data_IF_396788489099
#
_entry.id   IF_396788489099
#
_cell.length_a   1.000
_cell.length_b   1.000
_cell.length_c   1.000
_cell.angle_alpha   90.00
_cell.angle_beta   90.00
_cell.angle_gamma   90.00
#
_symmetry.space_group_name_H-M   'P 1'
#
loop_
_entity.id
_entity.type
_entity.pdbx_description
1 polymer ?
#
# COMPACT_ATOMS: atom_id res chain seq x y z
N UNK A 1 -1.29 32.69 28.72
CA UNK A 1 -1.19 31.82 27.29
C UNK A 1 -0.53 30.82 27.20
N UNK A 2 -1.59 29.86 26.85
CA UNK A 2 -1.43 28.53 26.37
C UNK A 2 -0.30 28.20 25.78
N UNK A 3 0.22 27.97 25.39
CA UNK A 3 1.21 27.28 24.44
C UNK A 3 1.09 26.45 23.52
N UNK A 4 0.42 27.18 22.64
CA UNK A 4 0.23 26.17 21.60
C UNK A 4 1.42 25.49 20.98
N UNK A 5 1.34 24.44 20.55
CA UNK A 5 3.02 23.41 20.19
C UNK A 5 2.20 22.95 18.88
N UNK A 6 2.71 23.05 17.69
CA UNK A 6 2.33 22.26 16.38
C UNK A 6 3.67 21.54 16.32
N UNK A 7 3.12 20.31 15.74
CA UNK A 7 4.53 19.04 15.32
C UNK A 7 3.56 18.59 13.85
N UNK A 8 4.41 18.96 13.02
CA UNK A 8 4.45 18.35 11.70
C UNK A 8 4.78 17.28 11.60
N UNK A 9 4.15 15.67 11.53
CA UNK A 9 4.43 14.75 10.56
C UNK A 9 5.38 14.34 9.57
N UNK A 10 6.88 14.14 9.85
CA UNK A 10 7.65 13.73 8.82
C UNK A 10 7.89 12.51 8.75
N UNK A 11 7.80 11.48 8.18
CA UNK A 11 8.40 10.06 7.85
C UNK A 11 8.40 9.28 9.50
N UNK A 12 6.86 9.57 10.00
CA UNK A 12 7.17 8.57 10.76
C UNK A 12 7.47 9.33 12.43
N UNK A 13 7.60 10.24 12.25
CA UNK A 13 7.80 11.12 13.79
C UNK A 13 7.22 12.31 13.82
N UNK A 14 7.30 12.91 14.88
CA UNK A 14 6.43 14.38 15.15
C UNK A 14 7.59 15.54 15.41
N UNK A 15 8.00 16.22 14.85
CA UNK A 15 8.91 17.27 14.11
C UNK A 15 8.28 18.68 14.74
N UNK A 16 8.41 19.23 15.70
CA UNK A 16 8.29 20.49 16.47
C UNK A 16 8.42 21.75 15.47
N UNK A 17 7.33 22.20 14.89
CA UNK A 17 6.95 23.25 13.94
C UNK A 17 7.07 24.72 14.87
N UNK A 18 8.81 25.81 14.68
CA UNK A 18 9.40 26.75 15.66
C UNK A 18 7.96 27.57 15.20
N UNK A 19 8.02 28.02 13.84
CA UNK A 19 7.53 29.06 13.37
C UNK A 19 5.97 28.86 12.67
N UNK A 20 4.98 28.14 13.32
CA UNK A 20 3.57 27.83 13.03
C UNK A 20 2.93 28.83 12.20
N UNK A 21 2.27 28.03 11.42
CA UNK A 21 1.35 29.12 10.66
C UNK A 21 0.95 28.60 8.85
N UNK A 22 2.42 28.09 8.40
CA UNK A 22 2.17 27.46 6.82
C UNK A 22 1.69 25.52 6.95
N UNK A 23 0.99 25.19 6.59
CA UNK A 23 0.37 23.79 6.65
C UNK A 23 0.95 23.63 5.16
N UNK A 24 1.04 21.87 4.99
CA UNK A 24 1.58 21.47 3.94
C UNK A 24 0.09 20.93 3.52
N UNK A 25 -0.16 20.88 1.98
CA UNK A 25 -1.55 20.12 1.52
C UNK A 25 -1.58 18.19 1.21
N UNK A 26 0.12 17.95 1.50
CA UNK A 26 0.26 16.78 1.42
C UNK A 26 0.89 16.18 2.79
N UNK A 27 0.53 17.05 3.64
CA UNK A 27 0.89 16.77 4.93
C UNK A 27 0.04 16.46 5.82
N UNK A 28 0.28 16.20 7.32
CA UNK A 28 -0.50 16.22 8.30
C UNK A 28 0.10 17.04 9.55
N UNK A 29 -0.53 17.93 10.52
CA UNK A 29 -0.07 18.07 11.40
C UNK A 29 -0.69 18.35 12.82
N UNK A 30 -0.37 17.90 14.08
CA UNK A 30 -1.31 17.98 15.28
C UNK A 30 -0.39 19.19 16.40
N UNK A 31 -1.29 20.08 16.11
CA UNK A 31 -2.05 21.33 17.04
C UNK A 31 -2.30 21.01 18.34
N UNK A 32 -1.20 20.95 19.46
CA UNK A 32 -1.69 21.31 20.89
C UNK A 32 -2.22 22.14 21.47
N UNK A 33 -2.99 23.19 21.33
CA UNK A 33 -3.57 24.13 22.19
C UNK A 33 -3.98 24.24 23.64
N UNK A 34 -3.15 22.72 24.10
CA UNK A 34 -3.94 22.50 25.63
C UNK A 34 -5.42 21.89 26.22
N UNK A 35 -6.24 22.62 26.23
CA UNK A 35 -7.33 21.70 26.40
C UNK A 35 -8.40 21.60 25.12
N UNK A 36 -7.52 21.78 24.18
CA UNK A 36 -7.73 21.16 22.90
C UNK A 36 -7.00 20.85 22.08
N UNK A 37 -7.23 19.57 21.15
CA UNK A 37 -6.14 19.14 20.77
C UNK A 37 -6.77 19.17 18.92
N UNK A 38 -6.33 19.51 17.86
CA UNK A 38 -6.52 19.35 16.18
C UNK A 38 -5.73 18.26 15.61
N UNK A 39 -6.04 17.62 14.64
CA UNK A 39 -5.24 17.11 13.79
C UNK A 39 -5.73 17.52 12.46
N UNK A 40 -4.83 18.41 12.04
CA UNK A 40 -5.06 19.05 10.81
C UNK A 40 -4.44 17.88 9.75
N UNK A 41 -5.50 17.61 8.74
CA UNK A 41 -4.94 16.26 8.08
C UNK A 41 -5.26 16.82 6.43
N UNK A 42 -4.22 17.15 5.35
CA UNK A 42 -3.56 17.38 4.73
C UNK A 42 -4.50 16.65 3.53
N UNK A 43 -5.35 17.23 2.40
CA UNK A 43 -6.15 16.66 1.30
C UNK A 43 -5.25 15.42 0.44
N UNK A 44 -3.80 15.50 0.50
CA UNK A 44 -3.36 14.73 -0.44
C UNK A 44 -2.20 14.18 0.78
N UNK A 45 -2.48 14.08 1.96
CA UNK A 45 -1.43 13.18 3.09
C UNK A 45 -1.45 11.89 2.54
N UNK A 46 -0.81 11.06 3.12
CA UNK A 46 -0.78 9.60 3.00
C UNK A 46 -1.45 9.23 4.30
N UNK A 47 -1.80 7.61 3.87
CA UNK A 47 -2.32 7.23 5.22
C UNK A 47 -1.76 6.88 6.64
N UNK A 48 -0.06 7.11 6.71
CA UNK A 48 0.77 6.31 7.64
C UNK A 48 0.76 7.72 8.34
N UNK A 49 0.67 9.31 7.75
CA UNK A 49 0.62 10.26 8.23
C UNK A 49 -0.33 10.43 9.12
N UNK A 50 -2.08 10.69 8.57
CA UNK A 50 -3.06 10.77 9.29
C UNK A 50 -3.30 9.35 10.21
N UNK A 51 -2.16 8.39 10.52
CA UNK A 51 -2.26 7.34 11.19
C UNK A 51 -2.13 7.72 12.31
N UNK A 52 -0.21 8.57 12.38
CA UNK A 52 0.48 8.75 13.13
C UNK A 52 -0.39 10.01 13.82
N UNK A 53 -0.66 11.22 13.27
CA UNK A 53 -1.50 12.32 13.56
C UNK A 53 -2.99 11.64 14.73
N UNK A 54 -3.63 10.42 13.85
CA UNK A 54 -4.59 10.17 15.32
C UNK A 54 -4.14 9.62 16.32
N UNK A 55 -3.03 9.01 15.74
CA UNK A 55 -2.50 7.96 17.21
C UNK A 55 -2.27 8.68 18.73
N UNK A 56 -1.14 9.87 18.05
CA UNK A 56 -0.40 10.83 19.14
C UNK A 56 -2.00 11.90 19.73
N UNK A 57 -2.83 12.25 18.86
CA UNK A 57 -3.64 13.21 19.34
C UNK A 57 -4.42 12.46 21.21
N UNK A 58 -4.28 11.16 20.65
CA UNK A 58 -5.55 9.87 21.36
C UNK A 58 -4.24 9.78 22.63
N UNK A 59 -2.67 9.91 22.56
CA UNK A 59 -1.78 9.50 23.34
C UNK A 59 -1.94 10.81 24.03
N UNK A 60 -1.57 11.76 23.69
CA UNK A 60 -2.00 12.99 24.53
C UNK A 60 -2.94 13.35 25.66
N UNK A 61 -4.23 13.05 24.81
CA UNK A 61 -5.65 13.24 25.94
C UNK A 61 -5.38 11.92 27.01
N UNK A 62 -5.24 10.83 26.49
CA UNK A 62 -4.87 9.84 27.89
C UNK A 62 -3.96 10.15 28.62
N UNK A 63 -2.78 10.74 28.57
CA UNK A 63 -1.56 11.52 29.25
C UNK A 63 -2.31 12.83 30.03
N UNK A 64 -3.46 13.16 29.55
CA UNK A 64 -4.55 14.47 30.30
C UNK A 64 -5.91 13.81 31.00
N UNK A 65 -5.60 12.15 31.04
CA UNK A 65 -6.94 11.86 31.56
C UNK A 65 -8.17 11.98 30.98
N UNK A 66 -8.13 12.30 29.74
CA UNK A 66 -9.46 12.60 28.69
C UNK A 66 -9.98 13.70 28.88
N UNK A 67 -8.82 14.45 29.48
CA UNK A 67 -9.99 16.13 29.65
C UNK A 67 -9.51 17.67 28.56
N UNK A 68 -8.49 16.72 27.41
CA UNK A 68 -8.45 17.74 25.97
C UNK A 68 -9.56 17.15 25.40
N UNK A 69 -9.82 18.19 24.46
CA UNK A 69 -11.03 17.46 23.06
C UNK A 69 -10.10 17.77 21.86
N UNK A 70 -10.66 17.04 21.46
CA UNK A 70 -10.01 16.27 19.82
C UNK A 70 -10.78 16.71 19.02
N UNK A 71 -10.29 17.86 17.85
CA UNK A 71 -11.05 18.44 16.99
C UNK A 71 -10.36 17.56 15.71
N UNK A 72 -10.99 17.34 14.38
CA UNK A 72 -10.20 17.13 13.19
C UNK A 72 -10.54 18.00 12.24
N UNK A 73 -9.49 18.53 11.65
CA UNK A 73 -9.52 19.41 10.82
C UNK A 73 -9.74 19.17 9.64
N UNK A 74 -9.99 19.52 8.17
CA UNK A 74 -9.90 18.88 6.35
C UNK A 74 -9.23 20.18 6.10
N UNK A 75 -8.07 19.72 5.78
CA UNK A 75 -7.02 20.50 5.30
C UNK A 75 -7.57 21.29 3.53
N UNK A 76 -8.01 22.26 3.91
CA UNK A 76 -8.19 24.04 3.26
C UNK A 76 -10.07 24.18 2.99
N UNK A 77 -10.19 23.58 4.09
CA UNK A 77 -11.70 23.78 4.91
C UNK A 77 -11.99 23.88 6.38
N UNK A 78 -10.41 24.88 7.06
CA UNK A 78 -10.69 24.89 7.86
C UNK A 78 -11.75 26.30 8.93
N UNK A 79 -12.09 25.65 10.32
CA UNK A 79 -12.87 27.02 10.25
C UNK A 79 -11.76 28.56 11.06
N UNK A 80 -13.07 29.45 11.03
CA UNK A 80 -12.03 30.66 11.19
C UNK A 80 -11.44 30.50 13.02
N UNK A 81 -11.77 29.58 13.59
CA UNK A 81 -11.38 29.90 14.80
C UNK A 81 -10.08 29.13 14.91
N UNK A 82 -9.69 27.86 14.27
CA UNK A 82 -8.50 26.90 14.18
C UNK A 82 -7.34 28.38 13.43
N UNK A 83 -8.18 29.08 12.23
CA UNK A 83 -7.08 29.92 11.52
C UNK A 83 -6.29 31.18 12.48
N UNK A 84 -7.27 31.61 13.43
CA UNK A 84 -7.30 32.58 14.64
C UNK A 84 -6.52 32.49 15.35
N UNK A 85 -5.81 30.43 15.39
CA UNK A 85 -4.85 30.34 16.26
C UNK A 85 -3.62 30.60 16.13
N UNK A 86 -3.31 31.34 14.56
CA UNK A 86 -1.97 31.68 13.52
C UNK A 86 -2.28 32.99 13.29
N UNK A 87 -1.02 33.59 13.63
CA UNK A 87 -1.20 35.35 12.80
C UNK A 87 -0.74 35.33 11.61
N UNK A 88 -0.33 34.13 10.22
CA UNK A 88 -0.12 34.05 9.28
C UNK A 88 -0.36 32.31 9.00
N UNK A 89 -2.01 32.15 8.82
CA UNK A 89 -2.11 30.64 8.57
C UNK A 89 -2.34 30.43 7.33
N UNK A 90 -1.39 29.94 6.55
CA UNK A 90 -1.06 29.93 4.90
C UNK A 90 -1.13 27.79 4.70
N UNK A 91 -1.52 27.80 3.21
CA UNK A 91 -1.62 26.68 2.38
C UNK A 91 -0.58 26.88 1.55
N UNK A 92 -0.01 25.21 1.52
CA UNK A 92 0.79 25.28 1.08
C UNK A 92 1.13 23.99 0.46
N UNK A 93 1.59 23.86 -0.62
CA UNK A 93 1.96 22.43 -1.56
C UNK A 93 3.40 21.72 -1.05
N UNK A 94 3.43 21.82 0.32
CA UNK A 94 4.23 20.80 0.86
C UNK A 94 4.03 19.62 0.88
N UNK A 95 4.72 18.45 0.72
CA UNK A 95 4.32 17.09 0.96
C UNK A 95 5.52 16.55 1.34
N UNK A 96 5.61 15.93 2.23
CA UNK A 96 6.76 15.22 2.94
C UNK A 96 6.46 13.08 2.73
N UNK A 97 7.51 12.98 1.90
CA UNK A 97 7.22 11.20 1.38
C UNK A 97 6.87 10.81 2.60
N UNK A 98 6.06 9.59 2.59
CA UNK A 98 5.26 8.57 3.31
C UNK A 98 6.31 7.55 3.63
N UNK A 99 6.49 6.71 4.76
CA UNK A 99 7.10 5.69 5.08
C UNK A 99 6.66 4.53 5.25
N UNK A 100 5.32 4.10 4.18
CA UNK A 100 4.39 3.25 3.69
C UNK A 100 5.58 2.96 2.27
N UNK A 101 6.12 1.83 1.33
CA UNK A 101 6.77 1.69 0.64
C UNK A 101 6.40 0.50 -0.46
N UNK A 102 5.70 0.79 -1.55
CA UNK A 102 4.91 -0.19 -2.29
C UNK A 102 6.02 -1.60 -2.44
N UNK A 103 4.83 -2.89 -2.49
CA UNK A 103 5.60 -3.76 -2.21
C UNK A 103 6.37 -4.66 -3.68
N UNK A 104 8.20 -4.52 -3.49
CA UNK A 104 8.83 -4.83 -4.90
C UNK A 104 9.19 -6.21 -4.25
N UNK A 105 9.22 -7.18 -5.38
CA UNK A 105 9.54 -8.45 -5.02
C UNK A 105 11.14 -8.76 -5.65
N UNK A 106 11.78 -9.24 -4.83
CA UNK A 106 12.91 -9.87 -5.58
C UNK A 106 12.52 -11.32 -6.61
N UNK A 107 13.83 -11.68 -7.26
CA UNK A 107 13.12 -12.68 -7.78
C UNK A 107 13.74 -14.12 -7.07
N UNK A 108 14.22 -14.10 -5.75
CA UNK A 108 14.31 -15.10 -4.78
C UNK A 108 12.99 -15.71 -4.12
N UNK A 109 11.66 -14.48 -4.31
CA UNK A 109 10.47 -14.47 -3.52
C UNK A 109 9.48 -14.38 -4.71
N UNK A 110 9.84 -14.81 -5.90
CA UNK A 110 8.74 -15.66 -6.75
C UNK A 110 8.61 -17.18 -6.39
N UNK A 111 7.13 -17.19 -7.44
CA UNK A 111 6.82 -18.54 -6.66
C UNK A 111 6.49 -19.01 -7.84
N UNK A 112 6.18 -20.82 -7.85
CA UNK A 112 5.55 -21.66 -9.25
C UNK A 112 4.78 -21.59 -8.60
N UNK A 113 3.77 -22.26 -9.40
CA UNK A 113 2.62 -22.98 -8.80
C UNK A 113 2.16 -24.17 -9.66
N UNK A 114 1.64 -25.30 -9.52
CA UNK A 114 1.80 -26.14 -10.64
C UNK A 114 -0.08 -25.77 -10.31
N UNK A 115 -0.64 -26.04 -11.16
CA UNK A 115 -2.24 -26.25 -11.36
C UNK A 115 -2.45 -27.76 -12.52
N UNK A 116 -3.00 -28.96 -12.33
CA UNK A 116 -3.13 -30.38 -12.41
C UNK A 116 -4.58 -30.51 -12.05
N UNK A 117 -5.59 -31.73 -12.97
CA UNK A 117 -6.91 -31.83 -12.71
C UNK A 117 -6.71 -33.06 -13.31
N UNK A 118 -6.95 -33.95 -11.91
CA UNK A 118 -6.96 -35.42 -11.48
C UNK A 118 -8.77 -35.41 -11.42
N UNK A 119 -9.51 -36.55 -12.17
CA UNK A 119 -10.81 -36.51 -12.31
C UNK A 119 -11.86 -35.05 -12.42
N UNK A 120 -12.02 -34.78 -11.45
CA UNK A 120 -13.21 -33.45 -11.22
C UNK A 120 -12.56 -32.40 -10.44
N UNK A 121 -11.54 -32.70 -9.81
CA UNK A 121 -10.80 -31.85 -8.60
C UNK A 121 -9.65 -31.23 -9.28
N UNK A 122 -9.57 -29.74 -9.51
CA UNK A 122 -8.35 -29.37 -9.67
C UNK A 122 -7.01 -29.15 -8.48
N UNK A 123 -6.10 -29.40 -8.43
CA UNK A 123 -5.18 -29.13 -7.89
C UNK A 123 -3.98 -28.35 -7.80
N UNK A 124 -3.34 -27.30 -6.81
CA UNK A 124 -3.20 -26.34 -6.88
C UNK A 124 -1.79 -25.89 -5.73
N UNK A 125 -0.71 -26.50 -6.02
CA UNK A 125 0.08 -26.51 -5.43
C UNK A 125 1.60 -25.85 -5.63
N UNK A 126 2.49 -25.04 -4.54
CA UNK A 126 3.62 -24.53 -5.05
C UNK A 126 4.71 -25.59 -5.29
N UNK A 127 5.52 -25.47 -6.60
CA UNK A 127 6.81 -26.14 -6.85
C UNK A 127 8.05 -25.52 -6.82
N UNK A 128 8.57 -25.79 -6.94
CA UNK A 128 10.65 -25.78 -7.08
C UNK A 128 10.42 -24.48 -8.37
N UNK A 129 10.61 -23.40 -8.00
CA UNK A 129 10.62 -22.18 -8.77
C UNK A 129 12.61 -22.49 -9.25
N UNK A 130 12.22 -23.15 -10.39
CA UNK A 130 12.81 -23.75 -11.31
C UNK A 130 12.13 -24.31 -13.08
N UNK A 131 12.52 -24.00 -14.20
CA UNK A 131 12.73 -24.17 -15.14
C UNK A 131 12.00 -25.65 -15.81
N UNK A 132 12.81 -27.00 -14.74
CA UNK A 132 12.52 -28.14 -14.92
C UNK A 132 11.64 -28.45 -14.00
N UNK A 133 10.77 -27.47 -13.33
CA UNK A 133 9.04 -28.37 -12.72
C UNK A 133 7.94 -27.69 -13.96
N UNK A 134 8.59 -27.53 -15.00
CA UNK A 134 7.51 -27.09 -16.21
C UNK A 134 7.30 -28.26 -16.97
N UNK A 135 6.48 -28.78 -16.81
CA UNK A 135 5.73 -30.05 -17.64
C UNK A 135 4.92 -30.52 -18.48
N UNK A 136 5.15 -30.51 -19.83
CA UNK A 136 4.32 -30.68 -20.77
C UNK A 136 2.50 -30.88 -20.62
N UNK A 137 2.44 -31.60 -19.58
CA UNK A 137 1.30 -32.14 -19.31
C UNK A 137 0.18 -31.31 -18.62
N UNK A 138 1.12 -30.10 -17.54
CA UNK A 138 0.31 -29.26 -16.53
C UNK A 138 0.26 -27.93 -17.48
N UNK A 139 -0.48 -27.17 -16.11
CA UNK A 139 -0.31 -25.70 -16.41
C UNK A 139 0.58 -25.11 -14.90
N UNK A 140 1.07 -24.11 -15.80
CA UNK A 140 1.71 -23.39 -14.65
C UNK A 140 1.79 -21.83 -14.05
N UNK A 141 1.45 -21.48 -12.90
CA UNK A 141 1.60 -20.21 -12.42
C UNK A 141 2.76 -19.69 -12.07
N UNK A 142 3.33 -18.84 -12.82
CA UNK A 142 4.84 -17.67 -12.00
C UNK A 142 3.83 -16.53 -11.88
N UNK A 143 4.22 -16.73 -10.41
CA UNK A 143 3.83 -15.36 -9.62
C UNK A 143 4.93 -14.20 -8.94
N UNK A 144 5.20 -13.00 -10.02
CA UNK A 144 6.36 -12.19 -9.47
C UNK A 144 6.04 -11.29 -9.23
N UNK A 145 4.79 -11.00 -8.61
CA UNK A 145 4.22 -9.74 -7.62
C UNK A 145 3.28 -8.57 -8.64
N UNK A 146 3.72 -8.30 -9.57
CA UNK A 146 3.37 -7.73 -10.74
C UNK A 146 3.23 -7.83 -11.94
N UNK A 147 3.35 -8.94 -12.95
CA UNK A 147 3.04 -9.80 -13.65
C UNK A 147 3.07 -11.08 -13.04
N UNK A 148 1.47 -11.89 -13.43
CA UNK A 148 1.39 -13.67 -13.63
C UNK A 148 1.38 -14.02 -14.69
N UNK A 149 2.52 -14.97 -14.73
CA UNK A 149 2.51 -15.73 -16.22
C UNK A 149 1.64 -16.98 -15.80
N UNK A 150 1.08 -17.12 -16.98
CA UNK A 150 0.40 -18.46 -16.96
C UNK A 150 0.97 -19.85 -17.91
N UNK A 151 1.86 -20.50 -17.93
CA UNK A 151 2.81 -21.15 -18.73
C UNK A 151 1.77 -22.57 -19.25
N UNK A 152 1.45 -22.92 -20.43
CA UNK A 152 0.77 -23.93 -20.72
C UNK A 152 1.31 -24.90 -21.03
N UNK A 153 1.68 -26.17 -20.53
CA UNK A 153 1.86 -27.35 -21.34
C UNK A 153 1.31 -27.55 -22.67
N UNK A 154 1.85 -27.94 -23.68
CA UNK A 154 1.23 -28.56 -25.16
C UNK A 154 0.22 -29.46 -24.76
N UNK A 155 0.44 -30.66 -23.83
CA UNK A 155 -0.32 -31.90 -23.45
C UNK A 155 -1.41 -31.43 -22.19
N UNK A 156 -1.34 -30.27 -21.55
CA UNK A 156 -2.08 -30.17 -20.91
C UNK A 156 -3.68 -29.51 -21.27
N UNK A 157 -4.51 -30.42 -20.39
CA UNK A 157 -6.26 -29.81 -21.08
C UNK A 157 -6.78 -28.60 -20.83
N UNK A 158 -7.72 -28.63 -21.36
CA UNK A 158 -8.42 -27.47 -21.60
C UNK A 158 -8.84 -27.16 -20.20
N UNK A 159 -9.26 -27.93 -19.54
CA UNK A 159 -9.85 -27.45 -17.92
C UNK A 159 -8.35 -26.84 -17.26
N UNK A 160 -7.64 -26.93 -17.01
CA UNK A 160 -6.76 -27.14 -16.35
C UNK A 160 -6.46 -25.41 -16.82
N UNK A 161 -6.10 -25.56 -17.90
CA UNK A 161 -5.70 -24.00 -18.91
C UNK A 161 -7.16 -22.85 -18.38
N UNK A 162 -8.11 -23.54 -18.17
CA UNK A 162 -9.15 -22.16 -17.83
C UNK A 162 -9.27 -22.27 -16.61
N UNK A 163 -8.96 -23.25 -15.83
CA UNK A 163 -8.94 -23.25 -14.33
C UNK A 163 -7.55 -22.70 -13.57
N UNK A 164 -6.36 -22.50 -14.45
CA UNK A 164 -5.41 -22.19 -14.06
C UNK A 164 -5.48 -20.63 -14.26
N UNK A 165 -5.96 -19.84 -15.33
CA UNK A 165 -6.93 -18.50 -16.00
C UNK A 165 -7.46 -17.79 -14.80
N UNK A 166 -8.34 -18.72 -14.31
CA UNK A 166 -9.33 -17.96 -12.93
C UNK A 166 -8.53 -17.93 -11.90
N UNK A 167 -7.34 -18.24 -11.68
CA UNK A 167 -6.70 -18.91 -10.24
C UNK A 167 -5.62 -16.91 -10.22
N UNK A 168 -5.00 -17.29 -11.41
CA UNK A 168 -4.47 -16.08 -11.76
C UNK A 168 -5.41 -15.13 -11.82
N UNK A 169 -6.02 -14.65 -12.34
CA UNK A 169 -7.70 -13.45 -12.05
C UNK A 169 -7.73 -13.22 -10.52
N UNK A 170 -7.34 -14.30 -9.66
CA UNK A 170 -7.62 -13.98 -8.68
C UNK A 170 -6.96 -13.04 -7.98
N UNK A 171 -5.45 -13.44 -8.18
CA UNK A 171 -4.17 -12.58 -7.99
C UNK A 171 -4.02 -11.45 -8.46
N UNK A 172 -4.58 -10.98 -9.46
CA UNK A 172 -4.79 -9.50 -9.97
C UNK A 172 -6.07 -9.06 -8.91
N UNK A 173 -7.19 -9.66 -8.50
CA UNK A 173 -8.18 -8.83 -8.07
C UNK A 173 -7.99 -8.77 -6.38
N UNK A 174 -6.91 -9.62 -5.91
CA UNK A 174 -6.64 -9.51 -4.33
C UNK A 174 -5.54 -8.58 -4.18
N UNK A 175 -4.89 -8.09 -4.72
CA UNK A 175 -4.01 -6.88 -5.25
C UNK A 175 -4.33 -5.70 -5.44
N UNK A 176 -3.43 -4.77 -4.71
CA UNK A 176 -3.71 -3.33 -5.14
C UNK A 176 -3.12 -2.91 -6.26
N UNK A 177 -3.36 -2.44 -7.52
CA UNK A 177 -2.83 -1.93 -8.61
C UNK A 177 -3.45 -2.81 -9.47
N UNK A 178 -2.94 -2.64 -11.22
CA UNK A 178 -3.25 -3.58 -12.00
C UNK A 178 -2.02 -4.54 -11.78
N UNK A 179 -2.54 -6.14 -12.05
CA UNK A 179 -1.51 -7.07 -12.50
C UNK A 179 -1.42 -7.72 -13.77
N UNK A 180 -0.70 -7.68 -14.67
CA UNK A 180 -0.64 -8.40 -16.13
C UNK A 180 -0.55 -9.71 -15.91
N UNK A 181 -1.45 -10.26 -16.29
CA UNK A 181 -1.93 -11.62 -16.50
C UNK A 181 -1.65 -11.87 -18.06
N UNK A 182 -0.40 -12.68 -18.25
CA UNK A 182 -0.18 -13.44 -19.37
C UNK A 182 0.23 -14.68 -19.60
N UNK A 183 -0.67 -14.65 -20.66
CA UNK A 183 -0.58 -16.40 -21.30
C UNK A 183 0.66 -17.06 -22.20
N UNK A 184 1.62 -18.00 -21.74
CA UNK A 184 2.04 -18.52 -22.47
C UNK A 184 2.26 -19.74 -22.89
N UNK A 185 2.57 -20.00 -24.16
CA UNK A 185 2.03 -21.43 -24.67
C UNK A 185 3.44 -22.20 -24.55
N UNK A 186 3.23 -23.29 -24.12
CA UNK A 186 4.88 -24.45 -24.44
C UNK A 186 5.73 -24.13 -25.74
N UNK A 187 7.42 -23.92 -25.89
CA UNK A 187 7.50 -23.50 -27.29
C UNK A 187 7.21 -22.13 -27.75
N UNK A 188 6.92 -20.98 -27.05
CA UNK A 188 6.61 -19.93 -27.45
C UNK A 188 7.04 -19.10 -26.06
N UNK A 189 7.67 -19.24 -25.53
CA UNK A 189 8.11 -18.41 -23.74
C UNK A 189 8.43 -17.19 -24.44
N UNK A 190 7.93 -16.44 -23.33
CA UNK A 190 9.10 -14.82 -24.44
C UNK A 190 10.18 -14.74 -23.31
N UNK A 191 11.31 -13.93 -23.76
CA UNK A 191 12.31 -13.33 -23.52
C UNK A 191 12.18 -12.97 -21.51
N UNK A 192 11.49 -12.33 -21.27
CA UNK A 192 10.60 -11.96 -20.24
C UNK A 192 10.02 -12.68 -18.98
N UNK A 193 9.63 -13.31 -19.34
CA UNK A 193 9.06 -15.22 -18.82
C UNK A 193 10.67 -15.56 -18.51
N UNK A 194 10.97 -16.08 -19.40
CA UNK A 194 12.64 -16.96 -19.32
C UNK A 194 13.77 -15.97 -18.51
N UNK A 195 13.55 -15.16 -18.87
CA UNK A 195 14.91 -13.88 -17.33
C UNK A 195 14.38 -14.05 -16.49
N UNK A 196 12.76 -14.63 -16.35
CA UNK A 196 12.15 -14.18 -14.13
C UNK A 196 13.12 -15.67 -13.90
N UNK A 197 13.33 -16.44 -14.47
CA UNK A 197 14.19 -18.13 -13.77
C UNK A 197 15.67 -17.79 -13.71
N UNK A 198 16.21 -16.87 -13.95
CA UNK A 198 17.75 -16.35 -14.10
C UNK A 198 18.00 -15.54 -13.23
#
# INVERSE_FOLDING_TARGET
>A
MTDLTVYHIQKGNLVIVPNPGPFGRGDCYLVDAGPKIYLWIGPESSVDEKFLTAAEAVMRDTARKGHADIDHIDGGDEPAEFKALFPNFEITDQDTKGILKEVHMEKHDYRLWRVHREADETFYAEVPFSRDSLKSDDVFILDTWDDIYIWRGREATAREKFDATIIARGYDAERVGVQDVELIEEGLETEEFLSAFE
#
